data_IF_467667630509
#
_entry.id   IF_467667630509
#
_cell.length_a   1.000
_cell.length_b   1.000
_cell.length_c   1.000
_cell.angle_alpha   90.00
_cell.angle_beta   90.00
_cell.angle_gamma   90.00
#
_symmetry.space_group_name_H-M   'P 1'
#
loop_
_entity.id
_entity.type
_entity.pdbx_description
1 polymer ?
#
# COMPACT_ATOMS: atom_id res chain seq x y z
N UNK A 1 -14.57 -41.48 53.23
CA UNK A 1 -15.46 -42.65 52.18
C UNK A 1 -16.17 -42.13 51.19
N UNK A 2 -15.78 -41.92 50.40
CA UNK A 2 -16.60 -41.45 48.79
C UNK A 2 -16.68 -40.63 48.74
N UNK A 3 -15.75 -40.25 47.84
CA UNK A 3 -15.86 -38.65 46.90
C UNK A 3 -17.03 -38.80 45.46
N UNK A 4 -17.77 -37.40 45.40
CA UNK A 4 -18.34 -37.37 44.01
C UNK A 4 -17.87 -36.12 43.77
N UNK A 5 -17.50 -36.44 42.79
CA UNK A 5 -16.80 -35.30 41.72
C UNK A 5 -18.29 -35.25 40.78
N UNK A 6 -18.60 -33.46 40.95
CA UNK A 6 -19.82 -33.26 40.15
C UNK A 6 -18.63 -32.81 38.48
N UNK A 7 -19.30 -33.54 37.70
CA UNK A 7 -19.14 -33.09 36.32
C UNK A 7 -20.08 -31.91 35.64
N UNK A 8 -19.31 -30.79 35.65
CA UNK A 8 -20.14 -29.42 34.40
C UNK A 8 -19.80 -29.57 33.31
N UNK A 9 -21.46 -29.54 32.71
CA UNK A 9 -21.33 -29.46 31.43
C UNK A 9 -21.90 -28.04 31.05
N UNK A 10 -20.58 -28.34 30.03
CA UNK A 10 -20.06 -26.64 29.46
C UNK A 10 -21.16 -26.98 28.51
N UNK A 11 -22.49 -26.58 27.69
CA UNK A 11 -23.47 -26.46 26.93
C UNK A 11 -22.26 -25.28 25.66
N UNK A 12 -22.00 -25.83 24.73
CA UNK A 12 -20.87 -25.13 23.87
C UNK A 12 -22.06 -24.86 22.49
N UNK A 13 -22.68 -23.87 22.51
CA UNK A 13 -23.33 -23.43 21.30
C UNK A 13 -22.66 -23.31 20.01
N UNK A 14 -23.18 -24.55 18.98
CA UNK A 14 -22.28 -24.51 17.92
C UNK A 14 -23.65 -23.51 17.02
N UNK A 15 -22.79 -22.71 16.48
CA UNK A 15 -23.38 -21.69 15.13
C UNK A 15 -23.16 -22.28 14.11
N UNK A 16 -24.05 -22.85 13.73
CA UNK A 16 -23.79 -23.72 12.22
C UNK A 16 -24.13 -22.57 11.01
N UNK A 17 -22.37 -21.80 11.49
CA UNK A 17 -22.86 -20.92 9.56
C UNK A 17 -22.76 -21.95 8.66
N UNK A 18 -23.62 -22.01 7.87
CA UNK A 18 -23.84 -22.13 6.30
C UNK A 18 -22.52 -21.96 5.41
N UNK A 19 -21.54 -22.29 5.66
CA UNK A 19 -20.30 -22.07 4.70
C UNK A 19 -20.92 -22.85 2.81
N UNK A 20 -21.63 -21.89 2.26
CA UNK A 20 -21.72 -22.70 0.71
C UNK A 20 -20.33 -22.94 0.50
N UNK A 21 -19.32 -24.09 0.57
CA UNK A 21 -17.87 -24.34 -0.14
C UNK A 21 -18.38 -24.08 -1.75
N UNK A 22 -17.94 -23.10 -2.13
CA UNK A 22 -17.01 -23.11 -3.32
C UNK A 22 -15.58 -23.64 -3.10
N UNK A 23 -15.54 -25.10 -3.28
CA UNK A 23 -14.47 -25.96 -3.85
C UNK A 23 -14.38 -25.31 -5.26
N UNK A 24 -13.43 -23.98 -5.53
CA UNK A 24 -12.92 -24.21 -6.70
C UNK A 24 -11.18 -24.24 -7.12
N UNK A 25 -10.89 -25.58 -7.57
CA UNK A 25 -9.15 -25.93 -7.75
C UNK A 25 -8.37 -24.74 -8.48
N UNK A 26 -8.20 -24.27 -6.95
CA UNK A 26 -6.99 -23.27 -7.53
C UNK A 26 -5.99 -23.57 -8.50
N UNK A 27 -6.14 -22.92 -9.88
CA UNK A 27 -5.37 -23.14 -10.67
C UNK A 27 -4.12 -22.33 -10.28
N UNK A 28 -3.09 -22.80 -10.01
CA UNK A 28 -1.89 -21.73 -9.91
C UNK A 28 -1.52 -20.78 -10.83
N UNK A 29 -2.04 -19.51 -10.95
CA UNK A 29 -2.31 -18.47 -11.57
C UNK A 29 -1.06 -17.93 -10.94
N UNK A 30 0.06 -17.52 -12.17
CA UNK A 30 1.51 -16.68 -11.93
C UNK A 30 1.12 -15.11 -11.95
N UNK A 31 0.00 -14.72 -11.34
CA UNK A 31 -0.37 -13.40 -10.51
C UNK A 31 1.36 -13.00 -9.74
N UNK A 32 1.68 -12.17 -10.08
CA UNK A 32 2.15 -11.00 -9.45
C UNK A 32 1.70 -10.86 -7.92
N UNK A 33 2.54 -11.38 -6.99
CA UNK A 33 2.09 -10.81 -5.70
C UNK A 33 1.44 -9.65 -5.24
N UNK A 34 1.24 -8.78 -6.21
CA UNK A 34 0.67 -7.24 -5.96
C UNK A 34 -0.82 -7.00 -6.76
N UNK A 35 -1.22 -8.32 -7.46
CA UNK A 35 -2.04 -8.27 -7.97
C UNK A 35 -3.48 -8.35 -7.57
N UNK A 36 -4.75 -7.46 -7.48
CA UNK A 36 -5.52 -7.25 -6.88
C UNK A 36 -6.87 -8.25 -7.65
N UNK A 37 -7.13 -7.61 -9.12
CA UNK A 37 -8.05 -8.51 -9.99
C UNK A 37 -7.36 -9.61 -10.44
N UNK A 38 -8.11 -10.86 -9.92
CA UNK A 38 -8.61 -11.87 -10.54
C UNK A 38 -9.09 -12.29 -11.77
N UNK A 39 -8.37 -13.29 -12.84
CA UNK A 39 -9.07 -13.19 -14.29
C UNK A 39 -9.35 -11.99 -14.95
N UNK A 40 -8.80 -11.44 -14.62
CA UNK A 40 -8.77 -9.99 -15.45
C UNK A 40 -8.09 -10.69 -16.92
N UNK A 41 -7.61 -10.85 -17.79
CA UNK A 41 -7.28 -11.91 -18.62
C UNK A 41 -8.51 -12.83 -19.48
N UNK A 42 -9.42 -12.92 -18.72
CA UNK A 42 -10.89 -13.83 -18.69
C UNK A 42 -10.61 -15.31 -19.48
N UNK A 43 -9.25 -15.82 -19.43
CA UNK A 43 -8.79 -16.54 -20.04
C UNK A 43 -9.47 -17.77 -19.60
N UNK A 44 -9.92 -18.07 -18.19
CA UNK A 44 -10.61 -18.83 -17.22
C UNK A 44 -12.17 -18.43 -17.27
N UNK A 45 -12.73 -17.85 -18.42
CA UNK A 45 -14.02 -17.32 -18.50
C UNK A 45 -14.60 -16.34 -17.62
N UNK A 46 -15.04 -16.56 -17.06
CA UNK A 46 -15.85 -15.80 -15.81
C UNK A 46 -16.11 -15.54 -14.21
N UNK A 47 -14.65 -16.69 -14.46
CA UNK A 47 -14.26 -17.02 -13.12
C UNK A 47 -14.10 -15.59 -12.57
N UNK A 48 -14.53 -15.39 -10.85
CA UNK A 48 -14.16 -13.99 -10.08
C UNK A 48 -14.94 -13.08 -10.50
N UNK A 49 -16.10 -13.12 -11.71
CA UNK A 49 -16.36 -11.76 -12.00
C UNK A 49 -17.76 -12.15 -11.98
N UNK A 50 -18.46 -11.12 -11.63
CA UNK A 50 -20.23 -10.93 -11.04
C UNK A 50 -20.66 -10.48 -11.99
N UNK A 51 -21.93 -10.81 -12.79
CA UNK A 51 -22.43 -10.29 -14.14
C UNK A 51 -23.75 -9.45 -13.39
N UNK A 52 -23.84 -8.86 -14.10
CA UNK A 52 -25.93 -8.05 -13.58
C UNK A 52 -26.51 -8.78 -14.38
N UNK A 53 -26.10 -8.90 -15.34
CA UNK A 53 -27.30 -10.44 -16.25
C UNK A 53 -27.01 -11.88 -16.30
N UNK A 54 -26.86 -12.58 -15.39
CA UNK A 54 -26.43 -14.20 -15.30
C UNK A 54 -27.24 -14.92 -16.63
N UNK A 55 -28.21 -14.94 -17.16
CA UNK A 55 -28.61 -15.33 -18.16
C UNK A 55 -27.61 -15.26 -19.85
N UNK A 56 -27.01 -13.75 -19.52
CA UNK A 56 -25.94 -13.79 -20.99
C UNK A 56 -24.52 -14.07 -20.58
N UNK A 57 -24.49 -14.90 -19.71
CA UNK A 57 -23.30 -15.32 -19.78
C UNK A 57 -21.87 -15.86 -20.71
N UNK A 58 -23.00 -17.28 -21.58
CA UNK A 58 -22.57 -17.98 -22.63
C UNK A 58 -21.99 -16.89 -23.83
N UNK A 59 -22.38 -15.96 -23.59
CA UNK A 59 -22.24 -14.90 -24.73
C UNK A 59 -21.30 -13.32 -24.08
N UNK A 60 -21.03 -13.64 -23.09
CA UNK A 60 -20.13 -12.72 -22.15
C UNK A 60 -18.53 -12.91 -22.63
N UNK A 61 -18.30 -14.47 -23.15
CA UNK A 61 -16.58 -14.56 -23.49
C UNK A 61 -16.85 -14.83 -24.93
N UNK A 62 -15.69 -13.74 -25.46
CA UNK A 62 -15.46 -14.16 -26.70
C UNK A 62 -13.98 -14.08 -27.32
N UNK A 63 -13.61 -14.00 -28.48
CA UNK A 63 -12.24 -15.00 -29.10
C UNK A 63 -11.71 -14.41 -29.69
N UNK A 64 -10.72 -13.21 -29.51
CA UNK A 64 -9.95 -12.24 -30.72
C UNK A 64 -8.94 -12.80 -32.08
N UNK A 65 -8.14 -14.08 -30.98
CA UNK A 65 -7.41 -14.92 -31.47
C UNK A 65 -7.19 -16.39 -30.96
N UNK A 66 -6.85 -17.38 -31.64
CA UNK A 66 -6.63 -18.83 -31.17
C UNK A 66 -5.90 -19.07 -29.49
N UNK A 67 -6.84 -18.79 -28.37
CA UNK A 67 -6.58 -19.25 -26.97
C UNK A 67 -6.78 -17.62 -26.60
N UNK A 68 -7.17 -16.35 -27.22
CA UNK A 68 -6.85 -14.94 -26.43
C UNK A 68 -8.56 -15.14 -26.08
N UNK A 69 -9.14 -15.15 -24.47
CA UNK A 69 -10.41 -14.54 -24.42
C UNK A 69 -10.62 -12.95 -23.64
N UNK A 70 -11.58 -12.62 -23.99
CA UNK A 70 -11.71 -11.17 -23.46
C UNK A 70 -13.53 -11.05 -23.05
N UNK A 71 -13.61 -10.19 -22.07
CA UNK A 71 -15.08 -10.22 -21.64
C UNK A 71 -15.67 -9.40 -22.72
N UNK A 72 -17.17 -9.70 -23.14
CA UNK A 72 -17.86 -8.71 -24.46
C UNK A 72 -19.09 -8.46 -23.04
N UNK A 73 -19.20 -7.21 -23.34
CA UNK A 73 -20.85 -6.58 -22.19
C UNK A 73 -21.48 -6.21 -23.46
N UNK A 74 -22.97 -6.44 -23.71
CA UNK A 74 -23.63 -5.35 -24.51
C UNK A 74 -25.29 -5.31 -23.71
N UNK A 75 -25.91 -4.04 -24.69
CA UNK A 75 -27.30 -3.64 -23.99
C UNK A 75 -26.86 -3.26 -22.41
N UNK A 76 -26.12 -2.43 -21.67
CA UNK A 76 -26.00 -2.18 -20.87
C UNK A 76 -25.89 -2.89 -19.43
N UNK A 77 -25.06 -3.99 -19.51
CA UNK A 77 -24.50 -5.36 -18.94
C UNK A 77 -23.34 -4.58 -18.23
N UNK A 78 -23.31 -5.37 -16.88
CA UNK A 78 -21.82 -4.70 -16.53
C UNK A 78 -21.22 -6.11 -15.76
N UNK A 79 -20.27 -6.27 -15.49
CA UNK A 79 -19.40 -7.32 -14.64
C UNK A 79 -18.48 -6.37 -13.49
N UNK A 80 -18.32 -6.70 -12.32
CA UNK A 80 -17.81 -6.38 -11.33
C UNK A 80 -17.10 -7.33 -10.55
N UNK A 81 -16.00 -7.13 -10.32
CA UNK A 81 -14.98 -8.07 -9.03
C UNK A 81 -15.23 -7.23 -7.73
N UNK A 82 -14.93 -7.79 -6.64
CA UNK A 82 -14.35 -7.28 -5.16
C UNK A 82 -13.31 -6.95 -5.52
N UNK A 83 -12.27 -7.12 -4.78
CA UNK A 83 -10.81 -6.28 -4.67
C UNK A 83 -10.37 -6.23 -3.28
N UNK A 84 -9.18 -6.72 -3.00
CA UNK A 84 -8.70 -6.37 -1.62
C UNK A 84 -7.97 -5.27 -2.05
N UNK A 85 -8.10 -4.27 -1.14
CA UNK A 85 -7.16 -3.13 -1.32
C UNK A 85 -6.97 -2.47 0.00
N UNK A 86 -5.89 -1.43 0.43
CA UNK A 86 -5.60 -0.77 1.63
C UNK A 86 -5.92 0.35 1.39
N UNK A 87 -6.50 0.81 3.26
CA UNK A 87 -6.95 2.52 3.06
C UNK A 87 -6.31 3.32 2.53
N UNK A 88 -6.05 4.48 2.16
CA UNK A 88 -5.19 5.97 2.08
C UNK A 88 -4.27 4.94 0.85
N UNK A 89 -4.30 4.42 0.43
CA UNK A 89 -3.20 3.94 -0.90
C UNK A 89 -3.21 4.56 -2.22
N UNK A 90 -2.83 4.47 -3.29
CA UNK A 90 -2.47 4.66 -4.35
C UNK A 90 -2.78 3.18 -5.21
N UNK A 91 -3.48 3.36 -6.53
CA UNK A 91 -3.89 2.37 -7.08
C UNK A 91 -3.77 2.45 -8.69
N UNK A 92 -3.09 1.99 -9.49
CA UNK A 92 -3.23 1.88 -10.94
C UNK A 92 -4.23 0.73 -11.42
N UNK A 93 -5.30 0.82 -12.04
CA UNK A 93 -5.92 0.16 -12.71
C UNK A 93 -6.11 0.31 -14.43
N UNK A 94 -5.28 -0.90 -14.48
CA UNK A 94 -5.17 -1.04 -16.42
C UNK A 94 -6.02 -2.19 -16.82
N UNK A 95 -6.05 -1.50 -17.95
CA UNK A 95 -7.45 -2.80 -19.22
C UNK A 95 -7.22 -2.02 -20.59
N UNK A 96 -7.37 -3.49 -21.28
CA UNK A 96 -7.75 -2.83 -22.70
C UNK A 96 -9.10 -3.30 -23.11
N UNK A 97 -9.77 -2.10 -23.69
CA UNK A 97 -10.60 -1.61 -24.02
C UNK A 97 -10.80 -1.44 -25.68
N UNK A 98 -12.02 -1.91 -26.17
CA UNK A 98 -12.64 -1.61 -27.80
C UNK A 98 -14.10 -1.82 -27.58
N UNK A 99 -14.46 -0.68 -27.91
CA UNK A 99 -16.09 -0.73 -27.75
C UNK A 99 -17.13 0.45 -29.19
N UNK A 100 -17.85 1.14 -28.71
CA UNK A 100 -18.60 1.83 -29.97
C UNK A 100 -17.90 3.07 -29.91
N UNK A 101 -18.24 3.90 -30.73
CA UNK A 101 -17.72 5.63 -31.01
C UNK A 101 -19.01 6.09 -30.27
N UNK A 102 -20.53 5.49 -30.50
CA UNK A 102 -21.76 6.17 -30.15
C UNK A 102 -22.46 5.83 -28.77
N UNK A 103 -22.04 4.98 -28.26
CA UNK A 103 -22.05 4.59 -26.89
C UNK A 103 -21.15 4.32 -26.08
N UNK A 104 -20.77 5.24 -25.08
CA UNK A 104 -19.51 4.76 -23.94
C UNK A 104 -19.95 3.68 -23.26
N UNK A 105 -18.48 3.07 -23.01
CA UNK A 105 -18.35 2.01 -21.95
C UNK A 105 -17.90 2.91 -20.94
N UNK A 106 -17.69 2.00 -19.85
CA UNK A 106 -17.84 2.96 -18.17
C UNK A 106 -16.65 1.42 -17.65
N UNK A 107 -15.90 1.94 -17.23
CA UNK A 107 -15.27 2.09 -16.34
C UNK A 107 -15.02 2.50 -14.53
N UNK A 108 -15.44 1.87 -13.63
CA UNK A 108 -15.61 2.21 -12.30
C UNK A 108 -15.39 1.71 -11.26
N UNK A 109 -14.50 1.82 -10.59
CA UNK A 109 -13.47 1.54 -8.81
C UNK A 109 -14.40 2.42 -7.41
N UNK A 110 -14.73 1.56 -6.75
CA UNK A 110 -15.47 1.79 -5.10
C UNK A 110 -15.82 1.23 -4.44
N UNK A 111 -16.79 1.78 -3.49
CA UNK A 111 -17.09 0.56 -2.34
C UNK A 111 -18.81 0.18 -3.34
N UNK A 112 -18.96 -1.35 -2.66
CA UNK A 112 -20.40 -1.42 -3.17
C UNK A 112 -21.08 -1.19 -1.36
N UNK A 113 -22.44 -0.36 -1.47
CA UNK A 113 -23.19 0.01 -0.75
C UNK A 113 -24.03 -1.51 -0.18
N UNK A 114 -24.57 -0.80 0.47
CA UNK A 114 -25.98 -1.99 0.88
C UNK A 114 -26.48 -2.88 0.07
N UNK A 115 -27.63 -1.34 -1.06
CA UNK A 115 -27.95 -1.97 -2.32
C UNK A 115 -27.35 -2.84 -3.27
N UNK A 116 -26.20 -2.97 -3.44
CA UNK A 116 -24.89 -4.00 -4.18
C UNK A 116 -24.89 -2.94 -5.66
N UNK A 117 -24.66 -1.62 -5.10
CA UNK A 117 -24.02 -0.18 -6.09
C UNK A 117 -22.99 0.15 -5.67
N UNK A 118 -22.69 0.39 -6.68
CA UNK A 118 -20.73 1.23 -6.47
C UNK A 118 -21.27 2.33 -6.74
N UNK A 119 -20.37 2.97 -5.34
CA UNK A 119 -20.72 4.32 -4.63
C UNK A 119 -19.31 4.74 -5.30
N UNK A 120 -19.12 5.69 -6.60
CA UNK A 120 -18.21 5.66 -7.29
C UNK A 120 -17.07 6.74 -6.32
N UNK A 121 -15.60 6.13 -6.35
CA UNK A 121 -14.76 6.78 -6.36
C UNK A 121 -13.65 6.96 -7.47
N UNK A 122 -13.75 6.97 -8.74
CA UNK A 122 -13.98 7.06 -10.15
C UNK A 122 -14.26 6.29 -10.89
N UNK A 123 -15.12 6.90 -11.80
CA UNK A 123 -15.75 7.17 -12.97
C UNK A 123 -15.41 7.73 -14.13
N UNK A 124 -15.03 6.77 -15.26
CA UNK A 124 -14.28 7.10 -16.49
C UNK A 124 -15.28 6.53 -17.65
N UNK A 125 -15.24 7.45 -19.06
CA UNK A 125 -16.16 6.56 -20.04
C UNK A 125 -14.96 6.72 -21.12
N UNK A 126 -15.08 5.30 -22.03
CA UNK A 126 -14.84 5.46 -23.07
C UNK A 126 -15.40 5.40 -24.45
N UNK A 127 -14.58 5.62 -25.68
CA UNK A 127 -15.44 5.72 -27.01
C UNK A 127 -14.32 4.98 -27.90
N UNK A 128 -14.27 4.08 -28.48
CA UNK A 128 -13.44 3.63 -29.47
C UNK A 128 -13.94 2.46 -30.33
N UNK A 129 -13.44 2.01 -31.47
CA UNK A 129 -13.78 0.52 -31.83
C UNK A 129 -12.25 -0.38 -31.92
N UNK A 130 -11.49 0.67 -31.91
CA UNK A 130 -10.03 -0.88 -31.62
C UNK A 130 -9.92 -0.91 -30.66
N UNK A 131 -9.09 -1.57 -30.24
CA UNK A 131 -8.40 -2.02 -29.19
C UNK A 131 -7.56 -1.21 -28.29
N UNK A 132 -7.85 -0.36 -27.45
CA UNK A 132 -6.52 0.48 -26.45
C UNK A 132 -6.28 -0.01 -25.24
N UNK A 133 -5.28 0.56 -24.98
CA UNK A 133 -4.90 -0.09 -22.98
C UNK A 133 -5.23 1.28 -22.38
N UNK A 134 -5.34 1.31 -21.68
CA UNK A 134 -5.49 2.40 -20.61
C UNK A 134 -5.54 2.25 -19.50
N UNK A 135 -5.24 3.90 -18.48
CA UNK A 135 -4.77 3.35 -17.07
C UNK A 135 -5.94 4.53 -16.71
N UNK A 136 -6.35 4.53 -15.43
CA UNK A 136 -7.23 4.78 -14.16
C UNK A 136 -6.04 4.22 -13.00
N UNK A 137 -5.50 6.17 -12.29
CA UNK A 137 -4.97 6.31 -10.91
C UNK A 137 -5.86 6.83 -10.08
N UNK A 138 -6.21 6.21 -8.90
CA UNK A 138 -6.89 6.59 -7.66
C UNK A 138 -6.16 6.51 -6.75
N UNK A 139 -6.60 7.18 -5.75
CA UNK A 139 -6.31 6.80 -3.89
C UNK A 139 -7.73 6.49 -3.46
N UNK A 140 -7.57 5.37 -2.31
CA UNK A 140 -8.18 4.74 -1.72
C UNK A 140 -8.76 5.86 -0.50
N UNK A 141 -9.78 5.77 -0.13
CA UNK A 141 -10.25 6.12 1.30
C UNK A 141 -10.18 5.56 2.34
N UNK A 142 -11.08 5.95 3.72
CA UNK A 142 -11.07 5.18 4.46
C UNK A 142 -11.08 4.10 4.94
N UNK A 143 -12.58 3.81 4.31
CA UNK A 143 -13.31 2.24 3.91
C UNK A 143 -13.21 1.86 2.61
N UNK A 144 -12.44 0.87 3.04
CA UNK A 144 -12.27 -0.20 1.66
C UNK A 144 -12.91 -1.53 1.99
N UNK A 145 -14.11 -1.52 2.65
CA UNK A 145 -14.52 -2.98 3.30
C UNK A 145 -14.76 -3.74 1.89
N UNK A 146 -15.49 -3.23 0.83
CA UNK A 146 -16.49 -3.33 0.11
C UNK A 146 -16.00 -3.13 -1.67
N UNK A 147 -14.08 -2.61 -1.24
CA UNK A 147 -14.27 -2.47 -2.67
C UNK A 147 -14.21 -3.02 -4.32
N UNK A 148 -14.70 -2.29 -5.00
CA UNK A 148 -15.27 -3.12 -6.51
C UNK A 148 -14.14 -2.75 -8.01
N UNK A 149 -13.81 -3.10 -8.75
CA UNK A 149 -13.76 -2.72 -10.35
C UNK A 149 -15.02 -3.03 -10.85
N UNK A 150 -15.18 -2.23 -11.62
CA UNK A 150 -16.98 -2.35 -12.11
C UNK A 150 -16.80 -2.04 -13.95
N UNK A 151 -16.70 -3.05 -14.82
CA UNK A 151 -16.63 -2.73 -16.33
C UNK A 151 -17.85 -3.03 -16.84
N UNK A 152 -18.34 -1.58 -17.75
CA UNK A 152 -20.23 -1.57 -17.94
C UNK A 152 -19.98 -1.54 -19.56
N UNK A 153 -21.34 -1.83 -19.98
CA UNK A 153 -21.36 -1.31 -21.27
C UNK A 153 -23.00 -0.65 -21.65
N UNK A 154 -23.26 0.80 -22.10
CA UNK A 154 -24.08 1.78 -21.91
C UNK A 154 -25.04 1.41 -23.27
N UNK A 155 -26.72 1.82 -22.41
CA UNK A 155 -27.56 1.14 -23.24
C UNK A 155 -27.70 0.43 -24.09
N UNK A 156 -26.64 0.75 -25.80
CA UNK A 156 -27.20 0.32 -26.80
C UNK A 156 -25.64 -0.34 -27.66
N UNK A 157 -24.60 0.07 -26.52
CA UNK A 157 -23.14 -0.28 -27.09
C UNK A 157 -23.09 -2.02 -26.54
N UNK A 158 -21.90 -2.13 -27.16
CA UNK A 158 -20.81 -3.23 -27.31
C UNK A 158 -19.75 -2.66 -26.89
N UNK A 159 -18.82 -3.59 -25.85
CA UNK A 159 -18.03 -3.69 -25.65
C UNK A 159 -17.08 -4.74 -25.10
N UNK A 160 -15.70 -4.89 -25.53
CA UNK A 160 -14.78 -5.99 -25.04
C UNK A 160 -13.98 -5.00 -24.07
N UNK A 161 -13.35 -6.06 -22.53
CA UNK A 161 -12.66 -5.43 -21.98
C UNK A 161 -11.75 -6.76 -22.21
N UNK A 162 -10.25 -6.34 -21.61
CA UNK A 162 -8.97 -7.65 -21.27
C UNK A 162 -8.38 -7.21 -20.65
N UNK A 163 -7.24 -8.10 -20.13
CA UNK A 163 -6.11 -7.58 -19.50
C UNK A 163 -6.30 -6.75 -18.26
N UNK A 164 -7.35 -6.51 -17.84
CA UNK A 164 -7.35 -5.59 -16.60
C UNK A 164 -6.74 -6.52 -15.17
N UNK A 165 -6.16 -5.44 -14.39
CA UNK A 165 -5.30 -5.50 -13.93
C UNK A 165 -5.52 -4.26 -12.97
N UNK A 166 -5.36 -4.76 -11.32
CA UNK A 166 -5.14 -3.63 -10.43
C UNK A 166 -4.30 -3.90 -9.64
N UNK A 167 -3.09 -2.93 -9.61
CA UNK A 167 -1.92 -3.10 -8.80
C UNK A 167 -1.48 -1.63 -7.92
N UNK A 168 -1.37 -2.14 -7.08
CA UNK A 168 -1.07 -1.41 -5.83
C UNK A 168 0.65 -0.45 -6.26
N UNK A 169 0.80 0.72 -6.26
CA UNK A 169 1.53 1.81 -6.78
C UNK A 169 2.58 1.41 -5.62
N UNK A 170 3.31 0.97 -6.20
CA UNK A 170 5.01 0.50 -5.33
C UNK A 170 5.06 1.95 -4.28
N UNK A 171 4.80 1.93 -3.23
CA UNK A 171 5.11 2.70 -2.09
C UNK A 171 7.25 2.93 -2.39
N UNK A 172 7.67 3.57 -2.79
CA UNK A 172 9.60 3.72 -3.22
C UNK A 172 9.48 3.68 -1.31
N UNK A 173 9.19 3.78 -0.39
CA UNK A 173 9.25 4.39 1.23
C UNK A 173 9.23 3.22 1.73
N UNK A 174 10.05 2.55 2.32
CA UNK A 174 10.32 2.03 3.19
C UNK A 174 10.16 2.34 4.58
N UNK A 175 10.47 3.59 5.30
CA UNK A 175 10.33 4.53 5.85
C UNK A 175 9.78 6.32 5.33
N UNK A 176 8.85 6.87 5.55
CA UNK A 176 8.48 7.98 5.24
C UNK A 176 8.21 8.95 6.69
N UNK A 177 8.64 9.71 7.01
CA UNK A 177 8.30 10.64 8.25
C UNK A 177 8.32 12.04 7.86
N UNK A 178 7.03 12.62 7.94
CA UNK A 178 7.43 13.89 7.22
C UNK A 178 6.61 14.74 8.65
N UNK A 179 5.92 14.35 9.61
CA UNK A 179 5.53 14.68 10.87
C UNK A 179 3.98 15.28 10.60
N UNK A 180 4.04 15.54 9.34
CA UNK A 180 2.31 16.94 8.72
C UNK A 180 1.38 15.53 9.22
N UNK A 181 1.55 14.47 8.39
CA UNK A 181 0.47 13.69 8.09
C UNK A 181 0.58 12.48 9.17
N UNK A 182 1.48 12.05 10.06
CA UNK A 182 1.43 11.17 11.12
C UNK A 182 2.54 11.87 11.86
N UNK A 183 1.80 12.26 13.15
CA UNK A 183 2.79 12.29 14.39
C UNK A 183 2.83 11.23 15.40
N UNK A 184 3.63 10.42 14.44
CA UNK A 184 4.20 9.05 14.96
C UNK A 184 5.75 8.93 14.74
N UNK A 185 6.41 8.53 15.54
CA UNK A 185 7.61 8.62 15.22
C UNK A 185 8.38 7.10 14.90
N UNK A 186 7.73 6.24 14.92
CA UNK A 186 7.80 4.91 14.81
C UNK A 186 8.57 5.01 13.93
N UNK A 187 9.72 3.91 13.54
CA UNK A 187 9.84 2.73 14.21
C UNK A 187 10.91 3.15 15.27
N UNK A 188 11.11 4.43 15.56
CA UNK A 188 12.03 5.61 16.59
C UNK A 188 11.30 5.26 18.48
N UNK A 189 12.75 4.84 18.94
CA UNK A 189 12.28 4.51 20.27
C UNK A 189 13.09 5.08 21.08
N UNK A 190 13.61 5.51 22.61
CA UNK A 190 14.14 5.78 23.72
C UNK A 190 15.10 4.20 23.65
N UNK A 191 16.37 4.42 23.25
CA UNK A 191 17.12 3.21 23.38
C UNK A 191 17.87 3.38 24.84
N UNK A 192 18.69 4.62 24.92
CA UNK A 192 19.41 4.82 25.47
C UNK A 192 20.03 6.71 26.20
N UNK A 193 19.97 6.76 27.21
CA UNK A 193 20.20 8.55 27.79
C UNK A 193 18.80 8.62 28.03
N UNK A 194 19.02 10.32 28.41
CA UNK A 194 17.77 11.01 28.77
C UNK A 194 17.47 12.46 27.53
N UNK A 195 16.99 12.00 26.53
CA UNK A 195 16.35 12.88 25.30
C UNK A 195 15.19 13.15 25.74
N UNK A 196 15.08 14.44 26.02
CA UNK A 196 13.57 15.16 26.01
C UNK A 196 13.38 15.91 24.71
N UNK A 197 12.33 15.04 23.80
CA UNK A 197 11.53 15.60 22.22
C UNK A 197 10.38 15.49 22.73
N UNK A 198 9.63 16.21 21.30
CA UNK A 198 8.47 16.39 21.04
C UNK A 198 8.21 16.65 19.67
N UNK A 199 7.32 16.32 19.24
CA UNK A 199 6.75 16.91 17.71
C UNK A 199 5.98 17.50 17.83
N UNK A 200 6.25 19.12 17.59
CA UNK A 200 6.05 20.35 17.26
C UNK A 200 5.48 21.16 15.80
N UNK A 201 4.10 21.79 16.39
CA UNK A 201 4.33 22.95 15.23
C UNK A 201 5.48 23.56 15.15
N UNK A 202 5.79 24.01 13.44
CA UNK A 202 6.53 25.34 13.46
C UNK A 202 8.08 24.68 13.06
N UNK A 203 8.18 23.34 13.85
CA UNK A 203 9.48 22.68 13.86
C UNK A 203 10.35 21.96 13.17
N UNK A 204 9.34 22.11 12.00
CA UNK A 204 9.96 21.35 10.32
C UNK A 204 10.57 22.36 9.87
N UNK A 205 10.51 21.96 8.62
CA UNK A 205 11.01 22.36 6.98
C UNK A 205 10.26 23.26 6.41
N UNK A 206 10.09 24.69 6.23
CA UNK A 206 9.29 25.39 5.42
C UNK A 206 8.09 25.71 6.61
N UNK A 207 8.39 25.88 8.06
CA UNK A 207 7.28 26.14 8.78
C UNK A 207 6.52 24.61 9.51
N UNK A 208 6.44 23.54 8.84
CA UNK A 208 5.64 22.22 8.69
C UNK A 208 5.79 21.82 10.77
N UNK A 209 5.33 20.77 11.04
CA UNK A 209 5.77 20.20 11.77
C UNK A 209 7.06 19.56 11.93
N UNK A 210 7.47 19.16 13.07
CA UNK A 210 9.22 18.38 13.05
C UNK A 210 9.42 17.79 14.28
N UNK A 211 10.40 17.09 14.61
CA UNK A 211 10.75 16.70 15.66
C UNK A 211 11.66 17.62 16.41
N UNK A 212 11.35 18.16 17.30
CA UNK A 212 12.21 18.95 18.27
C UNK A 212 12.83 18.21 19.46
N UNK A 213 14.37 18.26 19.52
CA UNK A 213 15.15 18.02 20.73
C UNK A 213 15.55 19.14 21.78
N UNK A 214 15.02 19.28 22.70
CA UNK A 214 15.15 20.24 23.53
C UNK A 214 16.42 20.44 24.05
N UNK A 215 16.53 18.97 25.21
CA UNK A 215 17.78 18.96 25.51
C UNK A 215 18.30 17.07 25.79
N UNK A 216 19.36 17.28 26.52
CA UNK A 216 19.48 15.58 26.93
C UNK A 216 20.73 15.17 26.02
N UNK A 217 20.95 14.13 26.40
CA UNK A 217 21.53 13.29 25.59
C UNK A 217 21.56 11.65 25.62
N UNK A 218 21.65 11.21 24.12
CA UNK A 218 21.00 9.84 23.63
C UNK A 218 20.34 9.46 23.10
N UNK A 219 20.33 8.02 22.37
CA UNK A 219 19.89 8.11 20.90
C UNK A 219 17.84 7.01 21.07
N UNK A 220 17.62 7.44 19.90
CA UNK A 220 17.06 6.98 19.47
C UNK A 220 16.75 6.19 18.51
N UNK A 221 16.33 4.90 18.67
CA UNK A 221 16.54 3.61 17.44
C UNK A 221 15.14 2.85 17.37
N UNK A 222 15.64 2.60 15.80
CA UNK A 222 14.16 1.81 15.32
C UNK A 222 15.11 0.87 14.39
N UNK A 223 14.12 -0.62 14.08
CA UNK A 223 14.59 -1.82 14.05
C UNK A 223 13.54 -1.33 12.53
N UNK A 224 14.37 -1.70 10.98
CA UNK A 224 13.93 -2.16 10.44
C UNK A 224 14.30 -3.11 9.22
N UNK A 225 13.77 -4.26 8.89
CA UNK A 225 13.72 -5.15 7.90
C UNK A 225 13.80 -4.95 6.90
N UNK A 226 15.14 -5.35 6.21
CA UNK A 226 15.43 -5.07 4.78
C UNK A 226 15.89 -6.77 3.75
N UNK A 227 16.07 -5.99 2.43
CA UNK A 227 16.02 -6.96 1.65
C UNK A 227 17.33 -7.07 1.76
N UNK A 228 18.53 -8.51 1.97
CA UNK A 228 20.09 -8.80 2.11
C UNK A 228 20.40 -8.54 0.68
N UNK A 229 21.61 -8.05 0.46
CA UNK A 229 22.48 -7.79 -0.70
C UNK A 229 21.50 -6.53 -1.65
N UNK A 230 21.43 -5.53 -1.20
CA UNK A 230 20.22 -4.49 -1.47
C UNK A 230 21.07 -2.64 -1.33
N UNK A 231 20.88 -2.26 -2.14
CA UNK A 231 21.38 -0.84 -1.53
C UNK A 231 20.00 0.03 -1.38
N UNK A 232 20.26 0.95 -0.23
CA UNK A 232 19.39 1.75 -0.04
C UNK A 232 19.95 3.23 0.27
N UNK A 233 18.96 4.26 0.41
CA UNK A 233 19.55 5.52 0.73
C UNK A 233 18.24 6.09 1.83
N UNK A 234 18.92 6.30 2.96
CA UNK A 234 18.39 7.15 3.95
C UNK A 234 18.74 8.77 3.53
N UNK A 235 17.53 9.70 4.03
CA UNK A 235 17.68 11.34 3.93
C UNK A 235 16.84 11.76 5.10
N UNK A 236 17.40 12.91 5.13
CA UNK A 236 16.68 13.49 6.50
C UNK A 236 17.11 14.91 6.14
N UNK A 237 16.36 15.83 7.12
CA UNK A 237 16.47 17.25 7.20
C UNK A 237 16.75 17.73 8.28
N UNK A 238 17.58 18.55 8.36
CA UNK A 238 18.11 18.83 10.09
C UNK A 238 18.30 19.47 10.19
N UNK A 239 18.75 20.40 11.67
CA UNK A 239 18.89 21.88 12.06
C UNK A 239 19.69 21.71 13.62
N UNK A 240 20.36 22.38 14.08
CA UNK A 240 21.19 22.72 15.30
C UNK A 240 20.94 24.07 16.00
N UNK A 241 20.46 24.09 17.11
CA UNK A 241 20.55 25.70 17.81
C UNK A 241 21.63 26.61 17.61
N UNK A 242 22.98 25.53 17.60
CA UNK A 242 24.14 26.60 17.66
C UNK A 242 25.38 25.90 16.94
N UNK A 243 26.66 26.32 16.61
CA UNK A 243 27.43 25.74 16.18
C UNK A 243 28.46 24.59 17.14
N UNK A 244 27.91 24.74 18.04
CA UNK A 244 28.41 23.71 19.03
C UNK A 244 27.56 22.30 19.40
N UNK A 245 26.59 22.52 18.79
CA UNK A 245 25.30 21.10 18.72
C UNK A 245 25.60 19.95 17.52
N UNK A 246 25.34 18.93 17.40
CA UNK A 246 25.94 18.14 16.74
C UNK A 246 24.14 17.02 16.78
N UNK A 247 23.72 16.78 15.63
CA UNK A 247 22.43 16.00 15.41
C UNK A 247 23.21 14.94 14.43
N UNK A 248 23.15 13.79 15.04
CA UNK A 248 23.36 12.78 14.07
C UNK A 248 22.32 11.58 13.82
N UNK A 249 22.08 11.31 12.44
CA UNK A 249 20.67 10.74 11.59
C UNK A 249 21.65 9.45 11.10
N UNK A 250 20.89 8.12 10.89
CA UNK A 250 21.72 7.22 9.97
C UNK A 250 20.91 5.55 10.37
N UNK A 251 22.04 5.23 9.77
CA UNK A 251 21.89 3.18 10.14
C UNK A 251 22.84 3.07 10.08
N UNK A 252 22.47 1.56 11.35
CA UNK A 252 23.75 0.66 11.88
C UNK A 252 23.43 -0.93 11.11
N UNK A 253 24.09 -1.64 11.23
CA UNK A 253 24.10 -3.20 10.73
C UNK A 253 24.20 -3.37 12.35
N UNK A 254 23.41 -4.73 12.48
CA UNK A 254 23.31 -5.49 13.93
C UNK A 254 25.00 -5.78 13.66
N UNK A 255 25.69 -6.07 14.89
CA UNK A 255 27.15 -6.24 14.71
C UNK A 255 27.71 -6.09 13.94
N UNK A 256 27.83 -5.25 13.58
CA UNK A 256 29.00 -4.64 12.91
C UNK A 256 29.27 -2.89 13.11
N UNK A 257 30.60 -2.40 12.88
CA UNK A 257 31.45 -0.86 13.06
C UNK A 257 30.46 -0.09 12.41
N UNK A 258 30.76 -0.46 11.31
CA UNK A 258 30.21 0.27 10.00
C UNK A 258 28.94 1.09 10.68
N UNK A 259 28.78 2.60 11.04
CA UNK A 259 27.42 3.10 11.19
C UNK A 259 27.42 4.29 9.93
N UNK A 260 26.81 4.49 9.09
CA UNK A 260 26.43 5.39 7.68
C UNK A 260 25.47 6.15 8.67
N UNK A 261 26.51 7.76 8.89
CA UNK A 261 25.77 8.78 9.40
C UNK A 261 25.64 10.22 8.60
N UNK A 262 24.52 10.54 8.72
CA UNK A 262 24.45 12.34 8.30
C UNK A 262 24.73 12.99 9.66
N UNK A 263 25.53 13.69 9.33
CA UNK A 263 25.67 15.01 10.62
C UNK A 263 25.58 16.59 10.39
N UNK A 264 24.44 17.00 11.56
CA UNK A 264 23.93 18.03 11.01
C UNK A 264 24.24 18.77 12.23
N UNK A 265 25.19 20.49 12.07
CA UNK A 265 25.84 21.09 12.64
C UNK A 265 25.79 22.51 11.80
N UNK A 266 24.18 22.91 11.00
CA UNK A 266 24.08 23.70 10.46
C UNK A 266 22.88 24.52 11.58
N UNK A 267 22.68 25.41 11.92
CA UNK A 267 21.59 26.57 12.22
C UNK A 267 20.42 26.47 11.31
N UNK A 268 21.11 26.33 10.07
CA UNK A 268 19.48 26.28 9.07
C UNK A 268 19.19 24.97 8.55
N UNK A 269 18.16 24.91 8.26
CA UNK A 269 17.69 23.09 7.92
C UNK A 269 18.61 22.89 6.44
N UNK A 270 19.37 21.79 6.49
CA UNK A 270 19.68 21.16 5.41
C UNK A 270 19.28 19.99 5.46
N UNK A 271 19.36 19.27 4.04
CA UNK A 271 19.11 17.86 3.62
C UNK A 271 20.12 17.29 3.30
N UNK A 272 20.24 15.89 3.80
CA UNK A 272 21.91 15.16 4.01
C UNK A 272 21.02 13.62 3.60
N UNK A 273 21.63 12.64 2.85
CA UNK A 273 21.38 12.00 2.41
C UNK A 273 22.37 10.72 2.72
N UNK A 274 22.14 9.61 2.53
CA UNK A 274 23.49 8.40 3.14
C UNK A 274 23.13 7.42 2.40
N UNK A 275 24.02 6.79 1.61
CA UNK A 275 23.46 5.59 0.52
C UNK A 275 24.53 4.46 1.47
N UNK A 276 23.77 2.65 1.51
CA UNK A 276 24.34 1.55 2.08
C UNK A 276 23.63 1.02 1.74
N UNK A 277 24.85 -0.56 1.51
CA UNK A 277 24.34 -1.83 0.92
C UNK A 277 24.32 -2.71 2.06
N UNK A 278 23.15 -3.57 2.64
CA UNK A 278 22.93 -4.68 3.41
C UNK A 278 23.67 -5.73 2.90
N UNK A 279 23.56 -6.52 3.76
CA UNK A 279 24.78 -7.80 3.55
C UNK A 279 24.11 -8.70 2.59
N UNK A 280 25.15 -9.27 2.70
CA UNK A 280 24.49 -10.87 1.36
C UNK A 280 24.33 -11.83 2.59
N UNK A 281 22.95 -11.99 3.28
CA UNK A 281 22.76 -12.63 3.93
C UNK A 281 21.62 -13.76 3.46
N UNK A 282 21.42 -15.26 3.91
CA UNK A 282 20.43 -15.81 3.90
C UNK A 282 18.97 -15.58 4.65
N UNK A 283 19.08 -14.12 5.67
CA UNK A 283 18.23 -13.85 6.43
C UNK A 283 17.58 -12.33 5.88
N UNK A 284 16.48 -11.64 6.49
CA UNK A 284 16.14 -10.02 6.18
C UNK A 284 17.03 -10.09 7.26
N UNK A 285 17.93 -8.74 6.58
CA UNK A 285 18.74 -8.13 7.04
C UNK A 285 17.72 -7.09 7.91
N UNK A 286 18.28 -6.76 9.62
CA UNK A 286 17.99 -5.86 9.99
C UNK A 286 18.93 -4.70 10.08
N UNK A 287 18.39 -3.63 10.42
CA UNK A 287 18.78 -2.39 10.17
C UNK A 287 18.53 -2.02 11.37
N UNK A 288 19.44 -1.11 12.18
CA UNK A 288 19.13 -0.15 13.68
C UNK A 288 19.05 1.28 12.42
N UNK A 289 17.82 1.68 12.01
CA UNK A 289 18.10 3.46 12.28
C UNK A 289 18.07 4.33 13.79
N UNK A 290 19.42 5.49 13.68
CA UNK A 290 19.62 5.71 14.92
C UNK A 290 19.60 7.11 14.92
N UNK A 291 18.60 7.91 15.79
CA UNK A 291 18.84 9.46 16.26
C UNK A 291 19.66 9.53 17.23
N UNK A 292 21.05 10.45 17.17
CA UNK A 292 22.25 10.59 18.36
C UNK A 292 22.22 12.33 18.66
N UNK A 293 22.57 12.21 19.76
CA UNK A 293 22.92 13.62 20.68
C UNK A 293 24.23 13.04 21.16
N UNK A 294 25.63 13.12 20.89
CA UNK A 294 26.60 12.63 21.54
C UNK A 294 27.14 14.06 23.17
N UNK A 295 26.78 15.04 23.12
CA UNK A 295 26.75 15.93 23.59
C UNK A 295 25.71 16.40 23.83
N UNK A 296 24.87 17.02 25.22
CA UNK A 296 23.99 18.49 25.38
C UNK A 296 23.58 18.52 23.64
N UNK A 297 22.16 18.01 23.02
CA UNK A 297 22.06 18.22 21.92
C UNK A 297 21.52 19.51 21.47
N UNK A 298 20.82 20.50 22.93
CA UNK A 298 20.08 21.34 22.68
C UNK A 298 18.94 21.63 22.02
N UNK A 299 18.54 22.65 21.75
CA UNK A 299 17.72 22.80 20.27
C UNK A 299 18.08 21.97 19.39
N UNK A 300 17.21 21.30 18.65
CA UNK A 300 17.65 20.62 17.34
C UNK A 300 16.49 19.88 16.92
N UNK A 301 16.57 19.85 15.41
CA UNK A 301 15.34 19.84 14.87
C UNK A 301 15.49 18.64 13.78
N UNK A 302 14.47 17.75 13.54
CA UNK A 302 14.41 17.11 12.44
C UNK A 302 13.19 16.75 12.16
N UNK A 303 12.93 16.26 10.78
CA UNK A 303 12.27 16.18 9.51
C UNK A 303 12.65 15.57 8.32
N UNK A 304 11.40 14.94 7.79
CA UNK A 304 11.67 14.51 6.23
C UNK A 304 12.57 13.11 6.18
N UNK A 305 12.49 12.48 7.24
CA UNK A 305 13.04 11.44 7.37
C UNK A 305 12.96 10.05 6.71
N UNK A 306 13.21 9.89 5.72
CA UNK A 306 12.90 9.23 4.56
C UNK A 306 13.95 7.81 4.12
N UNK A 307 13.54 6.59 3.81
CA UNK A 307 14.54 5.50 3.64
C UNK A 307 13.84 4.84 2.14
N UNK A 308 14.57 4.73 1.25
CA UNK A 308 13.97 3.65 -0.48
C UNK A 308 14.84 2.83 -0.70
N UNK A 309 14.77 1.81 -1.32
CA UNK A 309 15.77 1.08 -2.33
C UNK A 309 16.02 2.03 -2.81
N UNK A 310 17.38 1.97 -3.07
CA UNK A 310 17.86 2.40 -4.54
C UNK A 310 17.83 2.12 -6.21
#
# INVERSE_FOLDING_TARGET
>A
MFKKSGIGVLSTAIVLSASIGFSGIVSADSSSANEQVRNGDFEDGLNNWILSNPNSSTENIGTSEPGNHYLKLIHADTAYQLVTVKPHTEYTLTFDIAGSIVSPSEVTVGNLNANQEIVPLTKKQYTGFKPEHHEIKFKTGEDVSNFAVKLASTANGRVKFDNVQLKEKENPYILNIDFDHNSSLEPFKPAYGSLIYNIEEHAGVNNSKGLHFSSGTGHLKGDVTLKPNTTYIMSASGKVSGPEKTLFVGAQSPGEENTFVMTFTSTQYEQKSVEFTTLNTNNPYKVILQINGYVNIGDAYLDDIVLVEK
#
